data_IF_562865464930
#
_entry.id   IF_562865464930
#
_cell.length_a   1.000
_cell.length_b   1.000
_cell.length_c   1.000
_cell.angle_alpha   90.00
_cell.angle_beta   90.00
_cell.angle_gamma   90.00
#
_symmetry.space_group_name_H-M   'P 1'
#
loop_
_entity.id
_entity.type
_entity.pdbx_description
1 polymer ?
#
# COMPACT_ATOMS: atom_id res chain seq x y z
N UNK A 1 -8.56 -1.37 -14.02
CA UNK A 1 -9.23 -2.82 -14.96
C UNK A 1 -10.60 -2.72 -15.24
N UNK A 2 -11.78 -2.15 -14.49
CA UNK A 2 -12.72 -1.73 -15.10
C UNK A 2 -12.87 -1.04 -16.17
N UNK A 3 -12.28 0.33 -16.57
CA UNK A 3 -11.79 1.20 -17.56
C UNK A 3 -11.51 0.10 -18.92
N UNK A 4 -10.96 -0.56 -18.73
CA UNK A 4 -10.69 -1.70 -20.20
C UNK A 4 -11.14 -2.91 -20.59
N UNK A 5 -11.71 -3.36 -19.09
CA UNK A 5 -12.97 -4.34 -19.44
C UNK A 5 -13.99 -4.77 -18.53
N UNK A 6 -14.58 -3.60 -18.51
CA UNK A 6 -15.87 -3.58 -17.61
C UNK A 6 -16.14 -3.41 -16.48
N UNK A 7 -17.57 -2.99 -15.76
CA UNK A 7 -17.35 -3.39 -14.24
C UNK A 7 -17.52 -4.63 -13.54
N UNK A 8 -17.50 -6.05 -14.44
CA UNK A 8 -17.88 -6.87 -14.14
C UNK A 8 -16.21 -7.85 -14.33
N UNK A 9 -14.88 -7.24 -14.71
CA UNK A 9 -14.15 -7.72 -15.46
C UNK A 9 -13.06 -9.07 -14.33
N UNK A 10 -13.34 -8.45 -12.92
CA UNK A 10 -12.62 -9.60 -11.90
C UNK A 10 -13.41 -11.04 -12.18
N UNK A 11 -14.40 -11.18 -12.79
CA UNK A 11 -15.24 -12.28 -13.22
C UNK A 11 -14.88 -13.08 -14.23
N UNK A 12 -14.01 -12.75 -14.93
CA UNK A 12 -13.60 -13.28 -16.53
C UNK A 12 -11.94 -13.76 -15.85
N UNK A 13 -11.64 -14.62 -15.77
CA UNK A 13 -10.72 -15.81 -15.64
C UNK A 13 -9.28 -15.59 -16.63
N UNK A 14 -10.15 -14.89 -17.67
CA UNK A 14 -9.04 -15.08 -19.27
C UNK A 14 -8.18 -13.66 -18.82
N UNK A 15 -8.62 -12.88 -17.78
CA UNK A 15 -7.63 -11.84 -17.35
C UNK A 15 -6.51 -11.75 -17.04
N UNK A 16 -6.38 -13.27 -16.06
CA UNK A 16 -5.72 -13.54 -15.19
C UNK A 16 -4.45 -14.25 -15.34
N UNK A 17 -3.30 -14.57 -15.14
CA UNK A 17 -2.14 -15.21 -15.42
C UNK A 17 -2.44 -16.16 -15.17
N UNK A 18 -2.37 -16.28 -13.60
CA UNK A 18 -1.83 -18.27 -12.76
C UNK A 18 -3.92 -18.13 -12.71
N UNK A 19 -4.22 -19.08 -12.97
CA UNK A 19 -5.51 -19.76 -12.79
C UNK A 19 -5.88 -20.43 -11.28
N UNK A 20 -4.91 -20.89 -10.76
CA UNK A 20 -5.05 -21.56 -9.60
C UNK A 20 -5.06 -20.66 -8.28
N UNK A 21 -4.44 -19.27 -8.58
CA UNK A 21 -4.31 -18.31 -7.56
C UNK A 21 -5.34 -17.62 -8.10
N UNK A 22 -6.18 -17.26 -9.15
CA UNK A 22 -7.62 -16.87 -9.40
C UNK A 22 -8.59 -17.32 -8.61
N UNK A 23 -8.74 -18.97 -8.59
CA UNK A 23 -10.00 -19.27 -8.17
C UNK A 23 -9.44 -19.49 -7.10
N UNK A 24 -8.81 -19.63 -6.04
CA UNK A 24 -8.14 -19.57 -4.71
C UNK A 24 -9.16 -17.90 -4.38
N UNK A 25 -8.32 -17.01 -4.91
CA UNK A 25 -9.26 -15.30 -4.69
C UNK A 25 -10.54 -14.80 -5.21
N UNK A 26 -10.70 -16.12 -6.29
CA UNK A 26 -12.45 -15.61 -6.53
C UNK A 26 -13.18 -16.09 -5.35
N UNK A 27 -12.85 -16.96 -4.84
CA UNK A 27 -13.18 -18.23 -3.64
C UNK A 27 -13.66 -17.62 -2.84
N UNK A 28 -12.49 -16.69 -2.18
CA UNK A 28 -12.15 -15.48 -1.25
C UNK A 28 -13.09 -14.28 -1.11
N UNK A 29 -13.16 -14.00 -2.52
CA UNK A 29 -13.82 -13.12 -2.62
C UNK A 29 -15.35 -13.28 -2.69
N UNK A 30 -15.28 -14.24 -3.09
CA UNK A 30 -17.34 -14.30 -2.90
C UNK A 30 -17.61 -14.75 -1.58
N UNK A 31 -16.69 -15.12 -0.29
CA UNK A 31 -17.25 -15.28 1.01
C UNK A 31 -17.00 -14.21 1.78
N UNK A 32 -16.19 -13.05 0.92
CA UNK A 32 -15.86 -11.70 1.77
C UNK A 32 -16.91 -10.74 1.14
N UNK A 33 -17.70 -11.12 0.22
CA UNK A 33 -19.18 -10.26 -0.45
C UNK A 33 -20.18 -11.34 0.48
N UNK A 34 -20.24 -12.00 1.03
CA UNK A 34 -21.27 -12.44 1.60
C UNK A 34 -21.07 -12.38 3.20
N UNK A 35 -19.79 -12.03 3.50
CA UNK A 35 -19.86 -11.80 5.07
C UNK A 35 -20.07 -9.95 4.86
N UNK A 36 -19.59 -9.15 4.07
CA UNK A 36 -20.04 -8.18 3.87
C UNK A 36 -21.46 -7.30 3.63
N UNK A 37 -22.14 -8.12 3.32
CA UNK A 37 -23.47 -8.40 3.26
C UNK A 37 -24.64 -7.69 4.40
N UNK A 38 -23.54 -8.01 5.52
CA UNK A 38 -24.02 -7.15 6.65
C UNK A 38 -23.76 -6.21 7.20
N UNK A 39 -22.75 -5.41 6.48
CA UNK A 39 -21.88 -4.43 7.14
C UNK A 39 -21.38 -3.40 5.95
N UNK A 40 -21.97 -3.77 4.83
CA UNK A 40 -21.95 -2.89 3.87
C UNK A 40 -22.95 -2.42 2.96
N UNK A 41 -23.46 -1.44 2.93
CA UNK A 41 -24.53 -0.88 2.46
C UNK A 41 -24.88 -1.65 0.58
N UNK A 42 -23.66 -0.73 0.58
CA UNK A 42 -23.68 -1.11 -1.23
C UNK A 42 -23.56 -2.36 -1.60
N UNK A 43 -23.08 -3.56 -0.94
CA UNK A 43 -23.38 -4.36 -1.08
C UNK A 43 -24.47 -5.35 -0.98
N UNK A 44 -25.23 -4.76 0.07
CA UNK A 44 -26.47 -5.50 0.58
C UNK A 44 -27.52 -4.89 -0.67
N UNK A 45 -27.11 -3.56 -0.95
CA UNK A 45 -28.24 -3.34 -1.90
C UNK A 45 -27.77 -4.01 -3.03
N UNK A 46 -26.70 -4.09 -3.49
CA UNK A 46 -26.57 -4.88 -4.87
C UNK A 46 -26.85 -6.49 -4.79
N UNK A 47 -26.87 -7.17 -4.10
CA UNK A 47 -27.46 -8.26 -4.12
C UNK A 47 -28.67 -8.67 -3.52
N UNK A 48 -29.56 -7.28 -3.03
CA UNK A 48 -31.10 -7.13 -3.43
C UNK A 48 -31.77 -6.92 -4.58
N UNK A 49 -30.85 -6.31 -5.50
CA UNK A 49 -31.91 -5.82 -6.36
C UNK A 49 -31.17 -6.64 -7.78
N UNK A 50 -30.04 -7.06 -7.70
CA UNK A 50 -29.50 -8.03 -9.07
C UNK A 50 -29.35 -8.94 -8.50
N UNK A 51 -29.71 -10.05 -9.54
CA UNK A 51 -29.49 -11.38 -9.52
C UNK A 51 -28.76 -12.00 -10.65
N UNK A 52 -27.76 -11.07 -11.68
CA UNK A 52 -26.72 -11.05 -12.85
C UNK A 52 -26.23 -9.83 -13.07
N UNK A 53 -24.90 -9.69 -13.05
CA UNK A 53 -24.41 -10.49 -12.86
C UNK A 53 -23.85 -11.01 -10.88
N UNK A 54 -23.91 -12.32 -10.78
CA UNK A 54 -24.30 -12.47 -9.34
C UNK A 54 -23.15 -11.92 -8.02
N UNK A 55 -22.16 -10.95 -8.43
CA UNK A 55 -21.20 -10.55 -7.65
C UNK A 55 -21.78 -9.18 -8.08
N UNK A 56 -20.97 -7.71 -7.20
CA UNK A 56 -20.98 -6.24 -7.51
C UNK A 56 -20.21 -6.03 -8.57
N UNK A 57 -20.39 -4.81 -8.89
CA UNK A 57 -19.17 -4.08 -10.23
C UNK A 57 -17.79 -4.07 -9.13
N UNK A 58 -16.72 -3.91 -9.61
CA UNK A 58 -15.09 -4.10 -9.17
C UNK A 58 -15.08 -3.08 -8.20
N UNK A 59 -15.43 -1.75 -8.14
CA UNK A 59 -15.75 -0.50 -7.37
C UNK A 59 -16.29 -0.96 -6.06
N UNK A 60 -16.79 -1.84 -6.14
CA UNK A 60 -18.01 -1.76 -4.40
C UNK A 60 -16.75 -3.09 -4.08
N UNK A 61 -16.91 -4.05 -5.06
CA UNK A 61 -16.03 -5.39 -4.22
C UNK A 61 -14.71 -4.63 -3.85
N UNK A 62 -13.63 -3.66 -4.09
CA UNK A 62 -12.56 -3.08 -3.57
C UNK A 62 -12.49 -2.86 -2.29
N UNK A 63 -13.78 -2.20 -1.70
CA UNK A 63 -13.87 -1.42 -0.53
C UNK A 63 -14.33 -2.33 0.14
N UNK A 64 -14.44 -3.89 0.02
CA UNK A 64 -15.12 -4.85 1.29
C UNK A 64 -13.77 -5.69 0.90
N UNK A 65 -12.75 -5.83 -0.03
CA UNK A 65 -11.25 -6.62 -0.01
C UNK A 65 -10.66 -6.09 1.01
N UNK A 66 -9.75 -7.19 1.98
CA UNK A 66 -8.52 -6.98 2.49
C UNK A 66 -7.71 -6.59 1.05
N UNK A 67 -6.96 -5.50 2.33
CA UNK A 67 -5.46 -5.04 1.12
C UNK A 67 -4.46 -6.24 0.88
N UNK A 68 -4.67 -7.16 1.34
CA UNK A 68 -3.72 -8.14 0.86
C UNK A 68 -4.26 -8.65 -0.38
N UNK A 69 -6.04 -8.96 -0.25
CA UNK A 69 -6.63 -9.85 -1.81
C UNK A 69 -6.36 -8.76 -2.61
N UNK A 70 -6.76 -7.32 -2.31
CA UNK A 70 -6.48 -6.63 -3.33
C UNK A 70 -5.35 -6.44 -3.88
N UNK A 71 -4.23 -6.91 -3.48
CA UNK A 71 -2.54 -6.92 -4.31
C UNK A 71 -2.76 -7.92 -4.92
N UNK A 72 -2.85 -9.33 -4.35
CA UNK A 72 -3.31 -10.46 -5.25
C UNK A 72 -3.96 -10.25 -6.50
N UNK A 73 -5.20 -9.46 -6.76
CA UNK A 73 -5.57 -9.69 -8.11
C UNK A 73 -5.02 -8.82 -8.89
N UNK A 74 -4.37 -7.62 -8.24
CA UNK A 74 -3.61 -7.22 -8.89
C UNK A 74 -1.91 -7.27 -9.70
N UNK A 75 -1.62 -8.20 -8.88
CA UNK A 75 -0.15 -8.74 -9.05
C UNK A 75 -1.09 -10.43 -10.22
N UNK A 76 -2.00 -10.74 -10.20
CA UNK A 76 -2.30 -12.00 -10.54
C UNK A 76 -2.46 -11.54 -12.67
N UNK A 77 -3.11 -9.62 -12.49
CA UNK A 77 -3.69 -9.12 -13.87
C UNK A 77 -2.77 -9.56 -14.78
N UNK A 78 -2.77 -10.65 -15.79
CA UNK A 78 -2.46 -10.29 -17.11
C UNK A 78 -1.65 -9.32 -17.67
N UNK A 79 -2.52 -8.30 -17.61
CA UNK A 79 -2.36 -6.82 -18.56
C UNK A 79 -0.95 -6.11 -17.83
N UNK A 80 0.44 -6.38 -18.14
CA UNK A 80 1.05 -5.51 -18.02
C UNK A 80 0.60 -4.13 -18.07
N UNK A 81 0.02 -3.04 -18.99
CA UNK A 81 -0.07 -1.54 -18.77
C UNK A 81 -1.54 -1.52 -17.84
N UNK A 82 -2.29 -2.55 -17.69
CA UNK A 82 -3.12 -2.46 -16.58
C UNK A 82 -2.51 -2.17 -15.12
N UNK A 83 -1.26 -3.08 -14.87
CA UNK A 83 -0.53 -2.91 -13.94
C UNK A 83 0.35 -1.70 -13.69
N UNK A 84 0.69 -1.43 -14.50
CA UNK A 84 1.78 0.00 -14.47
C UNK A 84 1.30 1.33 -14.17
N UNK A 85 -0.68 1.54 -14.96
CA UNK A 85 -1.29 2.46 -14.35
C UNK A 85 -1.45 2.02 -12.99
N UNK A 86 -2.02 1.48 -12.43
CA UNK A 86 -2.02 1.16 -10.82
C UNK A 86 -1.32 1.62 -10.44
N UNK A 87 0.46 1.42 -10.38
CA UNK A 87 1.67 1.34 -10.25
C UNK A 87 1.92 3.37 -10.03
N UNK A 88 1.51 3.63 -11.19
CA UNK A 88 1.60 5.08 -11.36
C UNK A 88 0.41 6.32 -10.73
N UNK A 89 -0.97 5.41 -10.53
CA UNK A 89 -2.25 6.14 -9.70
C UNK A 89 -1.78 6.36 -8.37
N UNK A 90 -0.96 5.32 -7.65
CA UNK A 90 -0.18 5.85 -6.76
C UNK A 90 1.18 6.64 -6.24
N UNK A 91 1.85 6.73 -7.23
CA UNK A 91 3.12 7.26 -7.54
C UNK A 91 4.30 6.38 -7.19
N UNK A 92 4.09 5.38 -7.99
CA UNK A 92 5.03 4.45 -7.31
C UNK A 92 5.63 4.02 -9.29
N UNK A 93 7.11 3.48 -9.61
CA UNK A 93 7.58 3.88 -10.77
C UNK A 93 6.83 2.75 -11.23
N UNK A 94 6.91 1.40 -11.05
CA UNK A 94 6.58 -0.09 -11.74
C UNK A 94 5.62 -0.96 -10.86
N UNK A 95 5.74 -2.02 -11.40
CA UNK A 95 5.10 -3.20 -10.70
C UNK A 95 5.83 -3.66 -10.11
N UNK A 96 6.96 -3.89 -9.87
CA UNK A 96 7.81 -4.10 -9.18
C UNK A 96 7.84 -3.96 -7.43
N UNK A 97 8.09 -2.19 -7.68
CA UNK A 97 8.13 -1.75 -6.82
C UNK A 97 6.66 -1.53 -5.90
N UNK A 98 5.78 -1.24 -6.40
CA UNK A 98 4.24 -1.76 -6.12
C UNK A 98 3.91 -2.81 -5.59
N UNK A 99 4.40 -3.88 -5.51
CA UNK A 99 4.96 -5.24 -5.13
C UNK A 99 5.50 -5.23 -3.79
N UNK A 100 6.52 -4.41 -4.16
CA UNK A 100 7.19 -4.63 -2.77
C UNK A 100 6.86 -3.86 -1.46
N UNK A 101 6.22 -2.49 -1.92
CA UNK A 101 5.51 -1.33 -1.23
C UNK A 101 4.63 -2.55 -0.71
N UNK A 102 3.37 -2.77 -1.08
CA UNK A 102 2.23 -3.60 -0.75
C UNK A 102 2.48 -4.78 0.02
N UNK A 103 3.41 -5.33 0.02
CA UNK A 103 3.69 -6.49 1.01
C UNK A 103 4.59 -5.96 2.27
N UNK A 104 5.53 -4.82 1.71
CA UNK A 104 6.01 -4.53 3.47
C UNK A 104 4.49 -3.46 4.20
N UNK A 105 4.22 -2.73 3.58
CA UNK A 105 2.89 -1.88 4.10
C UNK A 105 1.76 -3.14 4.59
N UNK A 106 1.26 -4.08 3.89
CA UNK A 106 0.96 -5.11 4.85
C UNK A 106 1.10 -5.79 6.07
N UNK A 107 2.51 -5.76 5.98
CA UNK A 107 3.28 -6.75 6.67
C UNK A 107 2.63 -5.61 8.42
N UNK A 108 3.55 -3.91 8.20
CA UNK A 108 3.08 -3.10 8.92
C UNK A 108 1.92 -2.88 9.18
N UNK A 109 0.63 -3.35 8.73
CA UNK A 109 -0.49 -2.94 8.99
C UNK A 109 -1.19 -4.06 9.58
N UNK A 110 -0.78 -5.14 9.61
CA UNK A 110 -0.95 -6.52 10.65
C UNK A 110 -0.87 -6.69 11.43
N UNK A 111 0.73 -6.13 11.56
CA UNK A 111 1.27 -5.47 13.20
C UNK A 111 0.37 -4.62 14.15
N UNK A 112 0.14 -3.67 13.36
CA UNK A 112 -0.69 -2.98 14.16
C UNK A 112 -2.27 -3.11 14.36
N UNK A 113 -2.90 -3.95 13.00
CA UNK A 113 -4.18 -4.44 13.75
C UNK A 113 -4.11 -5.89 15.00
N UNK A 114 -3.03 -6.13 15.20
CA UNK A 114 -2.65 -7.32 16.18
C UNK A 114 -2.05 -6.87 17.73
N UNK A 115 -2.34 -5.51 17.51
CA UNK A 115 -1.12 -4.91 18.23
C UNK A 115 0.05 -5.25 18.65
N UNK A 116 0.35 -5.55 18.08
CA UNK A 116 2.01 -5.96 17.39
C UNK A 116 3.00 -4.67 17.82
N UNK A 117 3.95 -4.82 18.57
CA UNK A 117 5.37 -4.02 19.00
C UNK A 117 5.96 -3.37 17.39
N UNK A 118 6.07 -1.67 16.92
CA UNK A 118 6.58 -1.33 15.76
C UNK A 118 7.91 -0.93 16.25
N UNK A 119 8.04 -0.48 17.65
CA UNK A 119 9.02 -0.32 18.69
C UNK A 119 10.40 -1.00 18.05
N UNK A 120 11.63 -0.48 17.71
CA UNK A 120 12.41 -1.08 17.57
C UNK A 120 12.66 -2.77 16.82
N UNK A 121 11.76 -2.48 15.76
CA UNK A 121 11.74 -3.58 14.97
C UNK A 121 12.33 -3.62 13.81
N UNK A 122 13.12 -4.71 13.02
CA UNK A 122 13.29 -5.07 11.70
C UNK A 122 12.66 -5.66 11.52
N UNK A 123 11.60 -5.34 10.62
CA UNK A 123 10.36 -5.57 9.56
C UNK A 123 11.05 -6.63 8.41
N UNK A 124 10.45 -8.08 8.59
CA UNK A 124 10.68 -9.34 8.26
C UNK A 124 10.87 -9.08 6.57
N UNK A 125 9.57 -8.54 6.02
CA UNK A 125 9.38 -7.69 4.70
C UNK A 125 10.26 -6.44 4.49
N UNK A 126 11.10 -6.62 3.35
CA UNK A 126 11.63 -5.31 3.23
C UNK A 126 11.40 -4.10 2.07
N UNK A 127 11.36 -3.05 1.94
CA UNK A 127 10.89 -2.53 1.14
C UNK A 127 11.93 -2.45 0.26
N UNK A 128 11.60 -1.79 -1.03
CA UNK A 128 11.95 -2.34 -2.48
C UNK A 128 13.10 -0.78 -2.38
N UNK A 129 14.55 -0.86 -2.36
CA UNK A 129 15.63 0.53 -2.14
C UNK A 129 15.16 1.02 -3.78
N UNK A 130 14.55 2.50 -3.20
CA UNK A 130 13.97 3.39 -4.40
C UNK A 130 15.10 4.57 -3.87
N UNK A 131 16.06 4.48 -5.20
CA UNK A 131 17.09 5.65 -5.59
C UNK A 131 16.34 7.27 -6.06
N UNK A 132 15.59 7.11 -6.80
CA UNK A 132 14.52 7.61 -7.41
C UNK A 132 12.83 8.11 -6.60
N UNK A 133 12.45 9.05 -7.42
CA UNK A 133 10.80 9.00 -7.20
C UNK A 133 10.36 9.36 -5.86
N UNK A 134 11.59 9.27 -4.72
CA UNK A 134 11.19 9.45 -3.40
C UNK A 134 11.40 11.08 -3.15
N UNK A 135 10.96 11.96 -2.20
CA UNK A 135 11.66 13.54 -1.90
C UNK A 135 12.04 13.48 -0.95
N UNK A 136 11.88 12.39 -0.18
CA UNK A 136 13.23 11.83 0.94
C UNK A 136 13.54 10.64 0.40
N UNK A 137 14.98 10.60 0.42
CA UNK A 137 16.13 9.53 0.25
C UNK A 137 15.71 8.18 1.39
N UNK A 138 15.28 7.16 1.16
CA UNK A 138 15.21 5.73 2.00
C UNK A 138 16.52 5.96 2.73
N UNK A 139 16.80 5.38 3.89
CA UNK A 139 18.02 5.24 4.66
C UNK A 139 18.20 3.70 3.35
N UNK A 140 19.42 3.50 3.69
CA UNK A 140 20.13 2.43 2.97
C UNK A 140 20.88 1.75 4.47
N UNK A 141 20.95 0.58 4.42
CA UNK A 141 22.29 -0.35 4.71
C UNK A 141 22.80 -1.78 3.87
N UNK A 142 23.65 -2.01 4.08
CA UNK A 142 24.54 -2.68 2.97
C UNK A 142 24.35 -4.21 3.16
N UNK A 143 23.43 -4.91 1.94
CA UNK A 143 23.33 -6.27 1.79
C UNK A 143 24.83 -7.17 2.34
N UNK A 144 24.40 -8.68 2.84
CA UNK A 144 25.41 -9.69 2.85
C UNK A 144 26.44 -9.72 1.25
N UNK A 145 25.91 -9.33 0.37
CA UNK A 145 26.45 -9.15 -0.96
C UNK A 145 27.35 -7.87 -1.05
N UNK A 146 27.16 -6.63 0.00
CA UNK A 146 27.88 -5.67 -0.32
C UNK A 146 27.20 -4.80 -1.09
N UNK A 147 25.68 -5.21 -1.25
CA UNK A 147 24.54 -4.01 -2.15
C UNK A 147 23.92 -3.14 -1.26
N UNK A 148 23.34 -1.91 -1.75
CA UNK A 148 22.81 -1.29 -1.36
C UNK A 148 21.10 -1.69 -1.18
N UNK A 149 20.43 -2.02 0.59
CA UNK A 149 19.14 -2.13 0.63
C UNK A 149 18.47 -1.20 1.47
N UNK A 150 17.44 -1.37 1.36
CA UNK A 150 16.57 -0.42 1.96
C UNK A 150 16.44 -0.57 3.64
N UNK A 151 16.97 0.07 4.75
CA UNK A 151 16.84 -0.43 5.88
C UNK A 151 15.72 -0.63 6.16
N UNK A 152 15.46 -1.47 7.14
CA UNK A 152 14.02 -2.88 7.70
C UNK A 152 13.56 -1.73 8.80
N UNK A 153 14.04 -0.96 8.97
CA UNK A 153 13.59 -0.20 10.11
C UNK A 153 12.42 0.75 9.68
N UNK A 154 11.44 1.38 10.98
CA UNK A 154 10.29 2.29 10.50
C UNK A 154 10.73 3.26 9.75
N UNK A 155 11.71 3.95 9.84
CA UNK A 155 11.82 5.26 9.46
C UNK A 155 11.32 5.01 7.79
N UNK A 156 12.06 4.58 6.77
CA UNK A 156 11.79 3.68 5.53
C UNK A 156 10.37 3.61 5.25
N UNK A 157 9.36 2.95 6.09
CA UNK A 157 8.04 2.87 6.25
C UNK A 157 7.34 4.31 6.32
N UNK A 158 7.40 5.01 7.07
CA UNK A 158 6.86 6.24 7.18
C UNK A 158 7.72 6.77 5.97
N UNK A 159 8.62 7.42 5.76
CA UNK A 159 8.86 8.28 4.44
C UNK A 159 7.96 7.36 2.85
N UNK A 160 7.48 6.15 2.73
CA UNK A 160 6.78 5.60 1.86
C UNK A 160 5.71 5.95 1.90
N UNK A 161 5.13 5.71 3.04
CA UNK A 161 3.98 5.86 3.64
C UNK A 161 3.61 7.71 3.16
N UNK A 162 4.29 8.34 3.64
CA UNK A 162 4.14 9.88 3.46
C UNK A 162 4.32 10.40 1.76
N UNK A 163 5.09 9.54 1.11
CA UNK A 163 4.90 9.58 -0.36
C UNK A 163 3.58 9.62 -0.83
N UNK A 164 2.96 8.45 -0.33
CA UNK A 164 1.74 7.82 -1.15
C UNK A 164 0.79 9.00 -0.42
N UNK A 165 0.91 9.40 0.56
CA UNK A 165 -0.25 10.04 1.04
C UNK A 165 -0.63 11.61 0.61
N UNK A 166 1.02 12.14 0.00
CA UNK A 166 0.99 13.20 -0.70
C UNK A 166 0.40 13.24 -1.83
N UNK A 167 1.21 12.19 -2.49
CA UNK A 167 1.12 11.72 -3.92
C UNK A 167 -0.67 11.64 -4.12
N UNK A 168 -1.83 10.94 -3.64
CA UNK A 168 -3.24 10.65 -3.48
C UNK A 168 -3.70 12.03 -3.15
N UNK A 169 -2.81 13.47 -1.95
CA UNK A 169 -3.99 14.32 -1.45
C UNK A 169 -2.85 15.47 -1.34
N UNK A 170 -2.12 16.14 -2.52
CA UNK A 170 -1.20 16.90 -2.19
C UNK A 170 -1.50 18.03 -0.85
N UNK A 171 -2.67 18.01 -0.26
CA UNK A 171 -2.65 19.23 0.79
C UNK A 171 -3.14 18.02 2.00
N UNK A 172 -2.59 16.83 2.24
CA UNK A 172 -2.39 15.55 3.27
C UNK A 172 -1.57 16.53 4.45
N UNK A 173 -1.65 16.97 5.48
CA UNK A 173 -1.03 16.95 6.71
C UNK A 173 -0.49 15.86 7.07
N UNK A 174 -0.52 14.82 6.99
CA UNK A 174 0.21 13.24 7.77
C UNK A 174 1.23 13.59 7.97
N UNK A 175 2.38 13.66 6.98
CA UNK A 175 4.24 13.81 6.80
C UNK A 175 4.44 14.97 8.32
N UNK A 176 4.08 15.97 8.29
CA UNK A 176 4.06 16.87 8.93
C UNK A 176 3.52 16.05 10.85
N UNK A 177 2.15 15.67 10.59
CA UNK A 177 1.57 15.44 11.86
C UNK A 177 2.57 14.40 12.16
N UNK A 178 3.17 13.61 11.47
CA UNK A 178 3.74 12.10 12.04
C UNK A 178 5.47 12.66 12.20
N UNK A 179 5.67 13.62 11.58
CA UNK A 179 7.03 14.39 12.24
C UNK A 179 6.93 14.79 13.41
N UNK A 180 5.56 15.56 13.46
CA UNK A 180 5.70 15.87 15.24
C UNK A 180 5.91 14.82 16.20
N UNK A 181 5.09 14.01 15.91
CA UNK A 181 4.46 12.94 17.00
C UNK A 181 5.81 12.43 17.17
N UNK A 182 6.82 11.59 15.69
CA UNK A 182 8.05 11.33 16.34
C UNK A 182 8.96 12.19 17.13
N UNK A 183 9.24 13.87 16.81
CA UNK A 183 9.57 14.75 17.77
C UNK A 183 9.36 14.99 19.27
N UNK A 184 8.31 14.79 19.48
CA UNK A 184 7.38 15.19 20.65
C UNK A 184 7.32 13.68 21.85
N UNK A 185 7.68 12.72 21.14
CA UNK A 185 7.07 11.45 21.87
C UNK A 185 8.57 10.84 22.06
N UNK A 186 9.54 10.72 21.23
CA UNK A 186 10.97 10.08 21.00
C UNK A 186 12.36 11.20 21.04
N UNK A 187 13.23 10.35 21.67
CA UNK A 187 14.54 11.01 21.74
C UNK A 187 15.48 10.84 20.71
N UNK A 188 15.86 11.96 20.56
CA UNK A 188 17.36 11.73 19.32
C UNK A 188 17.88 9.65 19.10
N UNK A 189 18.30 9.33 20.20
CA UNK A 189 18.67 8.15 20.48
C UNK A 189 17.47 6.84 19.90
N UNK A 190 16.08 7.27 20.55
CA UNK A 190 15.15 6.25 20.30
C UNK A 190 14.97 6.62 18.56
N UNK A 191 15.02 7.35 17.92
CA UNK A 191 14.54 7.57 16.65
C UNK A 191 15.46 7.11 16.14
N UNK A 192 16.67 7.34 16.57
CA UNK A 192 18.28 6.31 15.94
C UNK A 192 17.98 4.58 15.68
N UNK A 193 17.06 4.64 16.53
CA UNK A 193 16.71 2.70 17.23
C UNK A 193 15.81 2.70 16.26
N UNK A 194 14.95 3.33 15.85
CA UNK A 194 14.17 3.36 15.02
C UNK A 194 13.91 3.62 13.01
N UNK A 195 15.65 3.80 13.57
CA UNK A 195 15.89 3.37 11.67
C UNK A 195 15.75 5.37 11.47
N UNK A 196 15.82 6.07 12.07
CA UNK A 196 15.70 7.78 11.84
C UNK A 196 17.07 8.21 11.25
N UNK A 197 17.85 8.87 10.77
CA UNK A 197 18.43 9.54 10.18
C UNK A 197 19.33 10.55 11.07
N UNK A 198 20.27 11.19 11.25
CA UNK A 198 20.80 12.21 12.21
C UNK A 198 20.28 13.80 11.08
N UNK A 199 19.38 14.69 11.56
CA UNK A 199 18.70 15.82 11.06
C UNK A 199 17.75 15.46 9.88
N UNK A 200 17.07 13.86 10.44
CA UNK A 200 16.12 13.78 9.20
C UNK A 200 15.09 14.72 8.94
N UNK A 201 15.07 15.31 9.96
CA UNK A 201 13.76 16.70 10.49
C UNK A 201 14.15 17.79 9.63
N UNK A 202 15.02 18.45 9.28
CA UNK A 202 15.52 19.44 8.68
C UNK A 202 15.01 19.17 6.89
N UNK A 203 14.87 18.13 6.24
CA UNK A 203 14.15 17.96 5.42
C UNK A 203 13.22 18.99 4.83
N UNK A 204 12.68 20.02 4.20
CA UNK A 204 11.09 20.70 4.29
C UNK A 204 10.05 19.76 3.47
N UNK A 205 10.19 18.47 2.98
CA UNK A 205 9.25 17.20 3.23
C UNK A 205 8.40 17.19 4.60
N UNK A 206 9.27 17.26 5.36
CA UNK A 206 8.68 16.76 7.10
C UNK A 206 7.84 18.52 8.04
N UNK A 207 8.01 19.55 6.88
CA UNK A 207 7.34 20.96 7.55
C UNK A 207 6.03 21.29 6.69
N UNK A 208 5.77 21.81 7.42
CA UNK A 208 3.65 22.27 6.63
C UNK A 208 4.09 23.52 5.48
N UNK A 209 4.92 23.91 5.57
CA UNK A 209 4.70 24.96 4.03
C UNK A 209 3.66 24.62 2.89
N UNK A 210 2.81 25.41 3.19
CA UNK A 210 1.51 25.40 2.16
C UNK A 210 2.19 26.36 1.18
N UNK A 211 3.76 26.05 0.98
CA UNK A 211 3.82 27.56 -0.03
C UNK A 211 4.62 26.86 -1.23
N UNK A 212 4.88 25.25 -1.06
CA UNK A 212 5.67 24.71 -2.31
C UNK A 212 4.24 23.50 -2.82
N UNK A 213 3.83 24.41 -4.07
CA UNK A 213 3.14 23.22 -4.68
C UNK A 213 4.02 22.15 -5.53
N UNK A 214 3.59 21.12 -5.48
CA UNK A 214 3.94 20.06 -6.58
C UNK A 214 4.23 20.31 -7.80
#
# INVERSE_FOLDING_TARGET
MSESYGPHAHMNAELFGDRDEYFKSFVNLMEETKRAQANSEEVAHYLKHYDAPFLPPIWIITSVMSFRELFRWVKNTKSTPVKLQVAKAVGLPNIQVLEGVSRALTTVRNLCAHHGRLWDRRLSTKLPYLTKNLRVPLKATVDRSGGNEADPRMFNCIVVLAHLMLFLNKSSTWPFRMASLVKDTLSEEEQGIMGFPDNWDANPFWSTNSENPL
#
